data_IF_585215449785
#
_entry.id   IF_585215449785
#
_cell.length_a   1.000
_cell.length_b   1.000
_cell.length_c   1.000
_cell.angle_alpha   90.00
_cell.angle_beta   90.00
_cell.angle_gamma   90.00
#
_symmetry.space_group_name_H-M   'P 1'
#
loop_
_entity.id
_entity.type
_entity.pdbx_description
1 polymer ?
#
# COMPACT_ATOMS: atom_id res chain seq x y z
N UNK A 1 12.33 19.09 -29.67
CA UNK A 1 12.38 18.00 -28.66
C UNK A 1 11.43 17.87 -28.58
N UNK A 2 10.85 16.04 -28.62
CA UNK A 2 9.46 16.32 -28.89
C UNK A 2 9.36 15.88 -27.39
N UNK A 3 8.49 16.65 -26.77
CA UNK A 3 8.27 16.24 -25.03
C UNK A 3 7.29 14.93 -24.49
N UNK A 4 8.04 13.64 -24.14
CA UNK A 4 7.47 12.38 -24.20
C UNK A 4 6.48 12.85 -23.05
N UNK A 5 5.22 12.94 -23.11
CA UNK A 5 4.44 13.35 -21.85
C UNK A 5 3.99 11.66 -21.76
N UNK A 6 4.47 11.01 -20.47
CA UNK A 6 4.04 9.87 -19.81
C UNK A 6 2.93 9.56 -19.18
N UNK A 7 1.57 9.14 -19.44
CA UNK A 7 0.59 9.37 -18.97
C UNK A 7 0.64 8.56 -17.73
N UNK A 8 0.57 8.54 -16.43
CA UNK A 8 1.08 8.16 -15.19
C UNK A 8 -0.97 7.89 -14.56
N UNK A 9 -1.36 6.79 -14.14
CA UNK A 9 -2.22 6.27 -13.48
C UNK A 9 -2.51 6.80 -12.00
N UNK A 10 -3.32 7.16 -11.36
CA UNK A 10 -3.61 7.35 -9.67
C UNK A 10 -3.22 5.61 -9.77
N UNK A 11 -2.49 5.37 -8.78
CA UNK A 11 -2.07 4.20 -8.18
C UNK A 11 -2.60 3.81 -6.24
N UNK A 12 -3.12 3.22 -5.64
CA UNK A 12 -3.25 2.98 -4.42
C UNK A 12 -3.27 1.25 -3.83
N UNK A 13 -2.58 1.22 -3.16
CA UNK A 13 -2.36 -0.15 -2.33
C UNK A 13 -3.42 -0.80 -2.56
N UNK A 14 -4.71 -0.11 -1.51
CA UNK A 14 -5.79 -0.59 -0.98
C UNK A 14 -6.57 -0.97 -2.23
N UNK A 15 -6.46 -0.88 -3.52
CA UNK A 15 -6.99 -1.43 -4.48
C UNK A 15 -6.31 -2.68 -5.00
N UNK A 16 -5.21 -3.43 -4.29
CA UNK A 16 -5.26 -4.74 -4.45
C UNK A 16 -4.85 -5.31 -3.63
N UNK A 17 -5.91 -4.92 -2.42
CA UNK A 17 -5.65 -5.84 -1.19
C UNK A 17 -6.90 -6.74 -1.08
N UNK A 18 -7.22 -6.90 -1.87
CA UNK A 18 -8.91 -7.55 -1.79
C UNK A 18 -9.31 -8.66 -0.70
N UNK A 19 -8.00 -9.70 -0.76
CA UNK A 19 -8.65 -11.17 0.27
C UNK A 19 -7.72 -10.62 1.44
N UNK A 20 -8.10 -11.35 2.65
CA UNK A 20 -7.81 -11.34 4.02
C UNK A 20 -6.25 -11.87 3.72
N UNK A 21 -5.64 -12.81 2.69
CA UNK A 21 -4.61 -13.44 3.12
C UNK A 21 -3.53 -12.13 2.10
N UNK A 22 -3.97 -11.20 1.52
CA UNK A 22 -3.48 -10.32 1.05
C UNK A 22 -3.10 -9.31 1.48
N UNK A 23 -3.76 -9.13 2.06
CA UNK A 23 -4.08 -7.78 3.53
C UNK A 23 -2.98 -8.54 4.66
N UNK A 24 -2.69 -9.69 4.92
CA UNK A 24 -2.09 -10.33 6.03
C UNK A 24 -0.38 -10.17 5.46
N UNK A 25 -0.46 -10.52 4.03
CA UNK A 25 1.13 -10.73 3.43
C UNK A 25 1.53 -9.06 3.13
N UNK A 26 0.80 -8.15 3.14
CA UNK A 26 0.98 -6.89 2.98
C UNK A 26 1.70 -6.01 4.43
N UNK A 27 0.56 -6.60 5.26
CA UNK A 27 1.13 -6.17 6.77
C UNK A 27 2.39 -7.09 7.23
N UNK A 28 3.02 -8.32 6.88
CA UNK A 28 4.25 -8.82 7.19
C UNK A 28 5.07 -8.35 6.66
N UNK A 29 4.97 -8.65 5.57
CA UNK A 29 6.41 -7.08 4.83
C UNK A 29 6.58 -6.20 5.05
N UNK A 30 5.08 -4.98 5.21
CA UNK A 30 5.61 -3.80 5.72
C UNK A 30 6.38 -3.97 7.41
N UNK A 31 5.87 -4.83 8.02
CA UNK A 31 6.39 -4.97 9.29
C UNK A 31 7.90 -5.36 9.35
N UNK A 32 8.34 -6.51 8.35
CA UNK A 32 9.81 -6.68 8.27
C UNK A 32 10.58 -5.62 7.39
N UNK A 33 9.81 -5.04 6.69
CA UNK A 33 10.77 -3.73 5.79
C UNK A 33 10.56 -2.35 7.34
N UNK A 34 10.17 -2.21 8.63
CA UNK A 34 9.74 -1.42 9.37
C UNK A 34 10.68 -1.31 10.16
N UNK A 35 11.43 -0.24 10.09
CA UNK A 35 13.00 -0.09 11.35
C UNK A 35 12.24 0.89 12.34
N UNK A 36 11.49 0.22 12.99
CA UNK A 36 10.56 0.54 14.64
C UNK A 36 9.93 1.95 14.12
N UNK A 37 9.13 2.49 12.91
CA UNK A 37 9.07 3.70 12.80
C UNK A 37 7.08 3.39 12.99
N UNK A 38 6.52 3.89 13.99
CA UNK A 38 5.45 3.52 14.57
C UNK A 38 4.74 4.20 13.74
N UNK A 39 4.48 5.40 12.86
CA UNK A 39 3.74 6.24 12.01
C UNK A 39 3.52 5.33 10.79
N UNK A 40 4.61 4.42 10.34
CA UNK A 40 4.13 3.42 9.00
C UNK A 40 3.22 2.50 9.60
N UNK A 41 3.43 1.51 10.61
CA UNK A 41 2.31 1.23 11.07
C UNK A 41 0.73 1.64 10.90
N UNK A 42 0.86 2.75 10.93
CA UNK A 42 -0.62 3.52 11.18
C UNK A 42 -0.61 3.45 10.05
N UNK A 43 0.07 4.01 9.36
CA UNK A 43 -0.19 4.33 7.54
C UNK A 43 -0.83 2.97 7.28
N UNK A 44 0.20 2.12 7.42
CA UNK A 44 -0.40 0.52 6.82
C UNK A 44 -1.46 0.14 7.21
N UNK A 45 -2.00 -0.02 8.29
CA UNK A 45 -3.32 -0.34 9.32
C UNK A 45 -4.46 0.21 8.39
N UNK A 46 -4.08 1.94 8.46
CA UNK A 46 -5.45 2.68 7.45
C UNK A 46 -5.57 2.33 5.86
N UNK A 47 -4.29 1.60 5.01
CA UNK A 47 -4.72 1.11 4.00
C UNK A 47 -4.95 0.08 4.02
N UNK A 48 -5.25 -0.82 5.11
CA UNK A 48 -6.00 -2.27 5.28
C UNK A 48 -7.20 -2.37 5.30
N UNK A 49 -7.62 -1.01 6.65
CA UNK A 49 -9.14 -0.59 6.40
C UNK A 49 -9.50 0.24 4.94
N UNK A 50 -9.22 0.82 4.30
CA UNK A 50 -9.76 1.29 3.08
C UNK A 50 -9.86 0.30 2.14
N UNK A 51 -9.24 -0.63 2.15
CA UNK A 51 -9.67 -1.93 1.68
C UNK A 51 -10.28 -3.05 1.70
N UNK A 52 -10.73 -3.02 2.93
CA UNK A 52 -12.14 -3.61 3.48
C UNK A 52 -13.10 -3.17 2.83
N UNK A 53 -13.50 -1.87 2.88
CA UNK A 53 -15.00 -0.80 2.44
C UNK A 53 -15.55 0.00 3.93
#
# INVERSE_FOLDING_TARGET
MKTMTEQLSRWDSADYLKTEEERAEYLEVCMDAMRGDLEFIAKVLKTIERAQG
#
